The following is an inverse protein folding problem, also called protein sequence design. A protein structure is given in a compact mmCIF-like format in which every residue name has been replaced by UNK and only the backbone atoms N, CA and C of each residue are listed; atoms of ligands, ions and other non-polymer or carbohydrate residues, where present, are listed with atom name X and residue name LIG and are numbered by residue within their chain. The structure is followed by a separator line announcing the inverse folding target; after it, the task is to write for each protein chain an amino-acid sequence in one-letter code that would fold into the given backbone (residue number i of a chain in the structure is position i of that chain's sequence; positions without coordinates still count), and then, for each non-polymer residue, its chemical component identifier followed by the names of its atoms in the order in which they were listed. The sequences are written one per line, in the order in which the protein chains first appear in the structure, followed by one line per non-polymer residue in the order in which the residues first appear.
data_IF_524047380960
#
_entry.id   IF_524047380960
#
_cell.length_a   1.000
_cell.length_b   1.000
_cell.length_c   1.000
_cell.angle_alpha   90.00
_cell.angle_beta   90.00
_cell.angle_gamma   90.00
#
_symmetry.space_group_name_H-M   'P 1'
#
loop_
_entity.id
_entity.type
_entity.pdbx_description
1 polymer ?
#
# COMPACT_ATOMS: atom_id res chain seq x y z
N UNK A 1 -7.59 -9.66 -78.87
CA UNK A 1 -5.84 -10.16 -79.37
C UNK A 1 -5.39 -8.65 -78.62
N UNK A 2 -4.86 -8.83 -77.31
CA UNK A 2 -4.29 -7.82 -76.75
C UNK A 2 -3.20 -8.37 -75.53
N UNK A 3 -1.81 -7.63 -75.68
CA UNK A 3 -0.70 -8.23 -75.39
C UNK A 3 -0.49 -7.82 -73.99
N UNK A 4 -0.21 -8.13 -73.14
CA UNK A 4 -0.10 -8.00 -71.75
C UNK A 4 1.87 -7.86 -71.51
N UNK A 5 2.04 -6.60 -71.32
CA UNK A 5 3.56 -6.60 -71.18
C UNK A 5 3.37 -6.62 -69.62
N UNK A 6 4.34 -8.06 -69.14
CA UNK A 6 4.80 -8.00 -67.56
C UNK A 6 6.32 -7.14 -67.61
N UNK A 7 6.36 -5.89 -66.72
CA UNK A 7 7.26 -5.28 -66.41
C UNK A 7 7.53 -5.85 -64.96
N UNK A 8 8.58 -6.68 -64.76
CA UNK A 8 9.01 -7.28 -63.58
C UNK A 8 10.50 -6.10 -62.89
N UNK A 9 9.33 -5.54 -61.41
CA UNK A 9 10.11 -4.77 -61.46
C UNK A 9 11.07 -5.76 -60.17
N UNK A 10 12.21 -6.03 -59.71
CA UNK A 10 12.78 -6.01 -58.72
C UNK A 10 13.38 -5.17 -57.98
N UNK A 11 12.51 -5.47 -56.56
CA UNK A 11 12.69 -4.73 -55.35
C UNK A 11 13.75 -5.68 -54.56
N UNK A 12 14.99 -5.25 -54.73
CA UNK A 12 15.79 -5.61 -53.36
C UNK A 12 15.43 -4.92 -52.50
N UNK A 13 14.95 -5.71 -51.64
CA UNK A 13 14.68 -5.74 -50.02
C UNK A 13 16.37 -5.82 -49.38
N UNK A 14 16.80 -4.68 -48.78
CA UNK A 14 17.72 -4.81 -47.64
C UNK A 14 16.85 -5.29 -46.29
N UNK A 15 17.11 -6.42 -45.91
CA UNK A 15 17.15 -6.41 -44.18
C UNK A 15 18.02 -5.54 -44.16
N UNK A 16 17.56 -4.30 -43.17
CA UNK A 16 18.28 -4.30 -41.58
C UNK A 16 17.75 -4.80 -40.67
N UNK A 17 18.56 -5.83 -40.21
CA UNK A 17 18.28 -7.11 -38.97
C UNK A 17 19.01 -5.21 -37.89
N UNK A 18 17.51 -4.95 -37.96
CA UNK A 18 17.56 -3.87 -36.20
C UNK A 18 17.45 -5.24 -35.38
N UNK A 19 18.53 -5.08 -34.84
CA UNK A 19 18.88 -6.16 -33.67
C UNK A 19 18.37 -5.09 -32.40
N UNK A 20 16.72 -5.18 -31.85
CA UNK A 20 16.38 -4.64 -30.77
C UNK A 20 17.27 -5.32 -29.49
N UNK A 21 18.29 -4.71 -29.27
CA UNK A 21 18.34 -5.25 -27.58
C UNK A 21 17.66 -4.96 -26.73
N UNK A 22 16.74 -5.80 -26.28
CA UNK A 22 15.99 -5.21 -24.90
C UNK A 22 16.79 -5.19 -24.46
N UNK A 23 17.23 -4.19 -24.11
CA UNK A 23 17.75 -3.89 -22.55
C UNK A 23 16.26 -4.10 -21.42
N UNK A 24 16.31 -5.02 -21.01
CA UNK A 24 16.08 -5.45 -19.44
C UNK A 24 16.55 -4.73 -18.84
N UNK A 25 15.75 -3.07 -18.91
CA UNK A 25 16.06 -2.36 -17.57
C UNK A 25 15.00 -3.21 -16.36
N UNK A 26 15.56 -4.00 -15.50
CA UNK A 26 15.10 -3.82 -14.17
C UNK A 26 15.44 -2.66 -13.82
N UNK A 27 14.50 -1.77 -13.51
CA UNK A 27 14.58 -0.35 -12.33
C UNK A 27 15.01 -0.80 -11.59
N UNK A 28 16.04 -1.10 -11.08
CA UNK A 28 16.58 -1.01 -9.67
C UNK A 28 15.98 0.06 -8.67
N UNK A 29 15.25 -0.23 -8.98
CA UNK A 29 13.94 1.21 -7.07
C UNK A 29 14.92 1.04 -6.19
N UNK A 30 15.37 2.37 -6.29
CA UNK A 30 16.49 2.51 -5.13
C UNK A 30 15.80 2.41 -3.77
N UNK A 31 16.41 1.70 -3.02
CA UNK A 31 15.50 2.08 -1.79
C UNK A 31 15.61 3.25 -1.00
N UNK A 32 14.55 3.03 -0.22
CA UNK A 32 14.61 4.84 0.15
C UNK A 32 15.14 4.90 1.37
N UNK A 33 16.04 5.69 2.44
CA UNK A 33 16.39 6.19 3.11
C UNK A 33 15.34 7.26 4.15
N UNK A 34 15.12 6.63 5.20
CA UNK A 34 14.89 8.21 6.82
C UNK A 34 16.00 7.97 7.91
N UNK A 35 15.97 9.21 8.20
CA UNK A 35 16.90 9.03 9.39
C UNK A 35 16.08 8.43 10.72
N UNK A 36 17.19 7.83 11.22
CA UNK A 36 15.89 7.16 12.65
C UNK A 36 16.30 8.08 14.23
N UNK A 37 15.96 7.50 14.92
CA UNK A 37 15.80 8.20 16.15
C UNK A 37 17.26 8.48 16.86
N UNK A 38 17.99 8.09 16.51
CA UNK A 38 19.55 8.04 17.08
C UNK A 38 20.38 9.03 15.47
N UNK A 39 19.82 9.60 14.95
CA UNK A 39 19.75 10.08 13.59
C UNK A 39 20.80 9.79 12.36
N UNK A 40 20.86 8.35 12.32
CA UNK A 40 21.39 7.34 11.56
C UNK A 40 20.82 7.26 10.12
N UNK A 41 21.35 7.05 8.96
CA UNK A 41 20.50 6.91 8.05
C UNK A 41 19.88 4.91 7.91
N UNK A 42 18.75 5.01 7.55
CA UNK A 42 18.22 3.34 7.51
C UNK A 42 17.44 3.63 6.23
N UNK A 43 17.44 2.41 5.78
CA UNK A 43 16.59 1.64 4.87
C UNK A 43 15.49 1.56 5.12
N UNK A 44 14.29 1.60 4.76
CA UNK A 44 12.98 1.44 5.10
C UNK A 44 12.53 0.06 4.17
N UNK A 45 13.45 -0.43 3.37
CA UNK A 45 12.83 -1.63 2.69
C UNK A 45 12.86 -2.59 3.66
N UNK A 46 11.73 -3.23 4.02
CA UNK A 46 11.42 -4.75 4.48
C UNK A 46 9.63 -4.81 4.79
N UNK A 47 9.66 -6.11 5.55
CA UNK A 47 8.28 -6.31 6.01
C UNK A 47 8.61 -6.14 7.70
N UNK A 48 6.91 -5.36 8.51
CA UNK A 48 6.97 -4.51 9.17
C UNK A 48 5.80 -5.84 9.92
N UNK A 49 5.63 -5.99 10.63
CA UNK A 49 4.60 -6.75 11.19
C UNK A 49 4.21 -6.01 12.72
N UNK A 50 2.50 -6.01 12.97
CA UNK A 50 2.10 -6.66 14.16
C UNK A 50 1.65 -7.76 14.41
N UNK A 51 1.95 -8.69 14.93
CA UNK A 51 1.37 -9.83 14.86
C UNK A 51 0.28 -10.24 15.52
N UNK A 52 -0.58 -11.45 15.92
CA UNK A 52 -1.97 -11.41 16.37
C UNK A 52 -2.12 -10.91 17.45
N UNK A 53 -2.68 -10.21 17.16
CA UNK A 53 -3.90 -8.83 18.05
C UNK A 53 -5.04 -9.12 18.46
N UNK A 54 -6.09 -8.91 19.30
CA UNK A 54 -6.87 -9.00 19.74
C UNK A 54 -7.56 -8.03 18.79
N UNK A 55 -8.73 -7.46 18.63
CA UNK A 55 -9.47 -6.92 18.03
C UNK A 55 -10.93 -6.89 17.93
N UNK A 56 -11.23 -6.11 19.14
CA UNK A 56 -12.63 -6.22 19.23
C UNK A 56 -13.01 -7.54 20.06
N UNK A 57 -13.91 -8.04 19.04
CA UNK A 57 -14.67 -9.61 19.22
C UNK A 57 -13.44 -10.77 18.07
N UNK A 58 -12.66 -10.07 17.28
CA UNK A 58 -11.83 -10.99 16.49
C UNK A 58 -10.58 -10.60 17.00
N UNK A 59 -9.53 -11.24 16.13
CA UNK A 59 -8.12 -11.16 16.05
C UNK A 59 -7.46 -10.88 14.83
N UNK A 60 -6.77 -10.05 15.04
CA UNK A 60 -5.77 -9.24 13.65
C UNK A 60 -4.34 -9.18 13.86
N UNK A 61 -3.67 -9.53 12.15
CA UNK A 61 -2.67 -9.36 12.17
C UNK A 61 -2.64 -7.55 10.93
N UNK A 62 -1.24 -7.04 10.74
CA UNK A 62 -1.05 -6.59 10.48
C UNK A 62 0.52 -6.07 9.53
N UNK A 63 0.47 -5.91 8.44
CA UNK A 63 1.54 -6.01 7.82
C UNK A 63 1.96 -4.75 7.23
N UNK A 64 3.23 -4.58 7.45
CA UNK A 64 3.23 -3.01 6.44
C UNK A 64 4.77 -3.72 5.16
N UNK A 65 4.99 -3.77 4.26
CA UNK A 65 5.72 -3.55 3.31
C UNK A 65 6.51 -3.02 2.27
N UNK A 66 7.55 -2.25 2.88
CA UNK A 66 8.02 -1.09 2.22
C UNK A 66 9.36 -2.04 1.13
N UNK A 67 8.93 -1.67 -0.34
CA UNK A 67 10.18 -1.32 -1.32
C UNK A 67 10.47 -0.69 -2.01
N UNK A 68 11.49 0.19 -2.21
CA UNK A 68 11.99 1.10 -3.24
C UNK A 68 10.93 2.56 -2.48
N UNK A 69 9.99 3.20 -3.57
CA UNK A 69 8.84 3.73 -3.55
C UNK A 69 7.72 3.32 -2.83
N UNK A 70 7.33 2.13 -2.66
CA UNK A 70 6.27 1.50 -2.85
C UNK A 70 5.74 1.13 -1.20
N UNK A 71 4.67 1.28 -0.67
CA UNK A 71 4.29 1.24 0.56
C UNK A 71 2.85 0.08 0.29
N UNK A 72 3.02 -1.28 1.10
CA UNK A 72 1.95 -2.31 1.23
C UNK A 72 1.41 -2.29 2.57
N UNK A 73 -0.28 -1.98 2.62
CA UNK A 73 -0.59 -2.61 3.91
C UNK A 73 -1.61 -3.67 3.51
N UNK A 74 -1.30 -4.31 4.74
CA UNK A 74 -2.20 -5.53 4.94
C UNK A 74 -2.72 -5.61 6.43
N UNK A 75 -3.83 -5.89 6.30
CA UNK A 75 -5.16 -6.62 7.08
C UNK A 75 -5.35 -7.60 7.38
N UNK A 76 -5.23 -8.53 8.08
CA UNK A 76 -6.08 -9.67 7.74
C UNK A 76 -6.38 -10.39 9.44
N UNK A 77 -8.17 -10.82 9.06
CA UNK A 77 -8.65 -10.72 10.35
C UNK A 77 -9.26 -12.01 10.65
N UNK A 78 -9.15 -12.70 11.56
CA UNK A 78 -9.09 -14.14 11.94
C UNK A 78 -10.53 -14.29 13.47
N UNK A 79 -10.91 -15.25 13.23
CA UNK A 79 -12.12 -15.81 14.14
C UNK A 79 -11.06 -16.38 15.07
N UNK A 80 -10.15 -16.63 15.73
CA UNK A 80 -9.37 -17.48 16.54
C UNK A 80 -8.06 -17.04 17.03
N UNK A 81 -7.36 -16.51 18.64
CA UNK A 81 -6.75 -16.23 19.33
C UNK A 81 -4.71 -16.68 18.63
N UNK A 82 -4.93 -17.32 17.71
CA UNK A 82 -3.84 -17.91 17.04
C UNK A 82 -3.49 -17.71 15.83
N UNK A 83 -4.78 -16.63 15.26
CA UNK A 83 -5.15 -16.02 13.66
C UNK A 83 -4.56 -17.48 12.77
N UNK A 84 -5.14 -18.52 13.28
CA UNK A 84 -5.26 -19.48 11.98
C UNK A 84 -6.19 -19.81 11.26
N UNK A 85 -7.39 -19.12 11.20
CA UNK A 85 -8.98 -19.30 10.69
C UNK A 85 -9.12 -18.06 10.01
N UNK A 86 -8.65 -17.18 8.68
CA UNK A 86 -9.16 -16.20 8.42
C UNK A 86 -10.36 -16.26 7.83
N UNK A 87 -10.48 -14.69 8.22
CA UNK A 87 -12.32 -14.00 8.15
C UNK A 87 -12.03 -13.42 6.75
N UNK A 88 -11.33 -12.56 6.68
CA UNK A 88 -10.90 -11.77 5.62
C UNK A 88 -9.41 -11.35 5.72
N UNK A 89 -9.12 -10.63 4.32
CA UNK A 89 -7.87 -9.80 4.56
C UNK A 89 -7.78 -8.49 3.70
N UNK A 90 -7.43 -7.34 3.61
CA UNK A 90 -7.53 -6.00 3.08
C UNK A 90 -6.34 -6.00 2.52
N UNK A 91 -6.18 -5.08 1.74
CA UNK A 91 -4.63 -5.18 1.04
C UNK A 91 -4.82 -3.43 0.30
N UNK A 92 -4.14 -2.85 0.64
CA UNK A 92 -4.37 -1.10 -0.14
C UNK A 92 -2.74 -1.00 -0.77
N UNK A 93 -2.33 -0.82 -1.47
CA UNK A 93 -1.01 0.00 -1.87
C UNK A 93 -0.83 1.25 -2.23
N UNK A 94 0.45 2.47 -1.96
CA UNK A 94 0.45 3.14 -2.02
C UNK A 94 1.93 3.56 -2.75
N UNK A 95 2.30 4.46 -3.63
CA UNK A 95 3.65 5.13 -4.00
C UNK A 95 3.68 6.45 -2.70
N UNK A 96 5.02 6.58 -2.58
CA UNK A 96 5.69 7.19 -1.21
C UNK A 96 6.54 7.76 -1.71
N UNK A 97 6.24 9.11 -0.88
CA UNK A 97 8.29 9.95 -1.02
C UNK A 97 8.66 10.43 0.41
N UNK A 98 9.99 10.48 0.49
CA UNK A 98 10.24 10.90 1.63
C UNK A 98 10.36 12.15 1.65
N UNK A 99 9.95 13.48 2.81
CA UNK A 99 9.68 13.90 2.84
C UNK A 99 11.12 14.80 3.74
N UNK A 100 10.87 16.09 4.57
CA UNK A 100 11.74 16.58 5.34
C UNK A 100 11.52 15.99 6.78
N UNK A 101 12.36 15.96 7.53
CA UNK A 101 12.54 15.72 8.88
C UNK A 101 11.84 16.48 9.46
N UNK A 102 11.25 15.87 10.89
CA UNK A 102 9.99 17.36 11.88
C UNK A 102 10.45 16.39 13.32
N UNK A 103 9.84 17.21 14.15
CA UNK A 103 9.55 16.19 15.16
C UNK A 103 8.21 16.35 15.97
N UNK A 104 7.66 15.37 16.18
CA UNK A 104 6.73 15.29 17.02
C UNK A 104 6.13 16.50 18.20
N UNK A 105 4.60 16.31 18.46
CA UNK A 105 4.41 17.83 19.07
C UNK A 105 2.92 16.96 19.27
N UNK A 106 2.90 17.92 20.75
CA UNK A 106 0.92 18.08 20.96
C UNK A 106 0.49 16.63 21.93
N UNK A 107 1.53 15.64 22.42
CA UNK A 107 0.87 15.18 23.53
C UNK A 107 0.98 15.27 24.55
N UNK A 108 0.03 15.06 25.39
CA UNK A 108 -0.15 15.55 26.88
C UNK A 108 0.66 14.19 27.41
N UNK A 109 1.62 13.43 26.94
CA UNK A 109 2.89 12.86 27.56
C UNK A 109 3.94 13.53 26.77
N UNK A 110 4.98 14.43 27.65
CA UNK A 110 5.94 15.09 27.57
C UNK A 110 7.03 13.78 26.92
N UNK A 111 7.05 12.57 27.35
CA UNK A 111 7.73 11.33 26.62
C UNK A 111 7.74 11.19 24.69
N UNK A 112 6.61 11.21 24.48
CA UNK A 112 5.83 11.60 23.02
C UNK A 112 6.07 12.42 22.36
N UNK A 113 6.70 13.65 23.09
CA UNK A 113 6.88 14.91 22.42
C UNK A 113 8.34 14.97 21.72
N UNK A 114 8.93 15.74 20.89
CA UNK A 114 10.41 15.94 20.26
C UNK A 114 10.81 14.89 19.25
N UNK A 115 9.94 13.90 19.59
CA UNK A 115 10.76 12.32 18.78
C UNK A 115 10.66 13.02 17.32
N UNK A 116 12.32 12.67 16.92
CA UNK A 116 12.67 13.14 15.77
C UNK A 116 11.74 12.07 14.51
N UNK A 117 11.11 12.54 13.62
CA UNK A 117 10.33 12.18 12.76
C UNK A 117 10.47 12.52 10.95
N UNK A 118 10.21 11.99 10.10
CA UNK A 118 9.90 12.17 8.71
C UNK A 118 8.53 12.31 8.22
N UNK A 119 8.35 13.69 7.62
CA UNK A 119 7.44 13.62 6.43
C UNK A 119 7.16 12.61 6.12
N UNK A 120 6.00 12.50 5.36
CA UNK A 120 5.65 11.47 4.24
C UNK A 120 4.29 11.85 3.31
N UNK A 121 4.32 11.95 1.67
CA UNK A 121 3.60 11.94 0.55
C UNK A 121 3.36 10.55 0.41
N UNK A 122 2.07 10.00 0.64
CA UNK A 122 1.80 8.79 0.15
C UNK A 122 0.74 8.94 -0.80
N UNK A 123 0.60 8.60 -2.21
CA UNK A 123 -0.46 8.29 -3.06
C UNK A 123 -1.22 6.81 -3.43
N UNK A 124 -2.62 6.95 -2.94
CA UNK A 124 -2.83 5.55 -3.15
C UNK A 124 -2.86 5.25 -4.54
N UNK A 125 -2.97 3.91 -4.46
CA UNK A 125 -2.61 3.26 -6.10
C UNK A 125 -3.57 1.93 -6.14
N UNK A 126 -3.91 1.05 -5.35
CA UNK A 126 -4.91 0.24 -5.39
C UNK A 126 -5.44 0.00 -3.48
N UNK A 127 -6.68 -0.75 -3.50
CA UNK A 127 -7.35 -1.22 -2.23
C UNK A 127 -8.01 -2.53 -2.79
N UNK A 128 -8.05 -3.64 -1.89
CA UNK A 128 -8.62 -4.78 -2.45
C UNK A 128 -8.91 -5.72 -0.45
N UNK A 129 -10.15 -6.10 -1.46
CA UNK A 129 -10.97 -6.97 0.04
C UNK A 129 -11.12 -8.37 -0.12
N UNK A 130 -10.55 -9.38 -0.02
CA UNK A 130 -10.91 -10.63 -0.07
C UNK A 130 -11.61 -11.55 1.09
N UNK A 131 -12.51 -12.16 0.99
CA UNK A 131 -13.30 -12.68 2.10
C UNK A 131 -12.61 -14.02 2.31
N UNK A 132 -12.47 -14.38 3.23
CA UNK A 132 -11.73 -15.75 3.64
C UNK A 132 -12.94 -17.20 4.34
N UNK A 133 -14.03 -16.62 4.68
CA UNK A 133 -15.41 -17.10 5.40
C UNK A 133 -16.42 -17.32 4.52
N UNK A 134 -16.97 -18.16 4.46
CA UNK A 134 -18.88 -18.37 3.41
C UNK A 134 -19.33 -17.96 4.56
N UNK A 135 -19.34 -17.78 5.90
CA UNK A 135 -21.00 -17.44 6.76
C UNK A 135 -20.25 -15.78 6.65
N UNK A 136 -18.59 -15.03 6.35
CA UNK A 136 -18.94 -13.80 6.12
C UNK A 136 -18.87 -13.34 4.83
N UNK A 137 -18.65 -13.93 4.23
CA UNK A 137 -19.04 -13.56 2.37
C UNK A 137 -20.77 -13.44 2.22
N UNK A 138 -21.62 -15.08 3.05
CA UNK A 138 -23.03 -14.47 3.29
C UNK A 138 -23.46 -13.32 3.71
N UNK A 139 -22.90 -12.41 5.00
CA UNK A 139 -23.48 -11.81 5.88
C UNK A 139 -23.12 -10.60 4.93
N UNK A 140 -21.86 -10.29 3.95
CA UNK A 140 -21.42 -9.27 3.41
C UNK A 140 -22.52 -9.13 2.22
N UNK A 141 -22.89 -10.11 1.58
CA UNK A 141 -23.72 -10.09 0.33
C UNK A 141 -25.22 -9.95 0.52
N UNK A 142 -25.97 -10.33 2.54
CA UNK A 142 -27.14 -9.67 2.55
C UNK A 142 -27.23 -8.12 3.06
N UNK A 143 -25.79 -7.66 2.93
CA UNK A 143 -25.48 -5.91 3.53
C UNK A 143 -25.61 -5.78 2.41
N UNK A 144 -24.71 -5.96 1.53
CA UNK A 144 -24.54 -5.60 0.30
C UNK A 144 -22.87 -4.58 0.86
N UNK A 145 -22.30 -4.65 1.28
CA UNK A 145 -21.06 -4.24 2.14
C UNK A 145 -20.11 -3.98 0.64
N UNK A 146 -19.50 -2.96 0.77
CA UNK A 146 -19.13 -2.18 -0.78
C UNK A 146 -20.07 -2.29 -1.74
N UNK A 147 -21.24 -2.26 -1.90
CA UNK A 147 -22.22 -2.08 -2.95
C UNK A 147 -22.20 -3.60 -3.57
N UNK A 148 -21.38 -4.35 -3.09
CA UNK A 148 -21.25 -5.76 -3.71
C UNK A 148 -22.30 -7.06 -3.25
N UNK A 149 -23.06 -7.88 -3.97
CA UNK A 149 -23.77 -8.49 -3.68
C UNK A 149 -23.07 -9.80 -3.94
N UNK A 150 -22.28 -10.35 -4.36
CA UNK A 150 -22.08 -11.36 -4.74
C UNK A 150 -20.54 -11.56 -4.08
N UNK A 151 -20.38 -11.41 -2.88
CA UNK A 151 -18.91 -11.95 -1.94
C UNK A 151 -18.82 -13.16 -2.43
N UNK A 152 -17.70 -13.99 -2.72
CA UNK A 152 -17.17 -14.98 -2.39
C UNK A 152 -15.74 -15.38 -1.24
N UNK A 153 -16.02 -17.06 -1.36
CA UNK A 153 -14.73 -16.91 -0.25
C UNK A 153 -13.70 -17.16 -1.10
N UNK A 154 -12.53 -16.59 -1.00
CA UNK A 154 -11.12 -16.59 -2.17
C UNK A 154 -11.20 -15.70 -3.11
N UNK A 155 -12.38 -15.18 -2.96
CA UNK A 155 -12.45 -14.36 -4.32
C UNK A 155 -11.67 -12.53 -3.79
N UNK A 156 -10.92 -12.02 -4.53
CA UNK A 156 -10.40 -10.28 -4.18
C UNK A 156 -11.54 -9.65 -5.09
N UNK A 157 -11.85 -8.50 -4.50
CA UNK A 157 -12.34 -7.77 -4.91
C UNK A 157 -11.53 -5.76 -4.79
N UNK A 158 -11.46 -4.96 -5.51
CA UNK A 158 -11.94 -3.53 -5.88
C UNK A 158 -12.70 -3.15 -4.77
N UNK A 159 -12.17 -2.59 -3.89
CA UNK A 159 -12.91 -1.49 -3.16
C UNK A 159 -12.39 -0.32 -2.99
N UNK A 160 -11.76 0.06 -3.91
CA UNK A 160 -11.11 1.50 -4.43
C UNK A 160 -12.46 1.91 -4.59
N UNK A 161 -12.42 3.47 -3.96
CA UNK A 161 -13.49 4.51 -4.19
C UNK A 161 -14.61 3.98 -3.67
N UNK A 162 -14.69 3.43 -3.31
CA UNK A 162 -16.00 2.35 -1.90
C UNK A 162 -15.63 3.06 -0.73
N UNK A 163 -17.17 3.24 -0.32
CA UNK A 163 -17.25 3.42 1.20
C UNK A 163 -18.19 1.74 1.27
N UNK A 164 -17.71 1.30 2.96
CA UNK A 164 -18.80 -0.01 3.60
C UNK A 164 -20.08 0.34 3.30
N UNK A 165 -20.86 1.04 3.09
CA UNK A 165 -22.14 1.26 2.60
C UNK A 165 -22.24 0.85 0.95
N UNK A 166 -21.38 1.24 0.05
CA UNK A 166 -21.38 1.32 -1.21
C UNK A 166 -21.67 2.18 -1.63
N UNK A 167 -21.63 3.52 -1.34
CA UNK A 167 -22.00 4.61 -1.93
C UNK A 167 -20.30 5.38 -2.35
N UNK A 168 -19.79 5.99 -3.42
CA UNK A 168 -18.44 6.68 -3.48
C UNK A 168 -18.07 7.21 -2.35
N UNK A 169 -16.33 6.80 -2.13
CA UNK A 169 -15.55 7.50 -1.64
C UNK A 169 -14.77 8.51 -2.33
N UNK A 170 -15.08 9.75 -2.55
CA UNK A 170 -14.17 11.06 -3.31
C UNK A 170 -12.74 11.03 -2.82
N UNK A 171 -12.59 10.32 -1.38
CA UNK A 171 -11.03 10.78 -1.55
C UNK A 171 -10.53 9.52 -1.57
N UNK A 172 -10.81 8.19 -1.87
CA UNK A 172 -9.91 7.04 -1.93
C UNK A 172 -10.08 6.80 -3.42
N UNK A 173 -9.23 7.09 -3.85
CA UNK A 173 -8.81 7.19 -5.76
C UNK A 173 -7.23 7.04 -5.67
N UNK A 174 -7.12 6.26 -7.15
CA UNK A 174 -5.76 6.55 -7.60
C UNK A 174 -5.02 7.88 -7.68
N UNK A 175 -4.25 7.84 -7.20
CA UNK A 175 -3.39 9.16 -7.04
C UNK A 175 -3.88 9.86 -5.75
N UNK A 176 -5.27 9.42 -5.15
CA UNK A 176 -5.81 10.28 -3.74
C UNK A 176 -4.44 10.40 -2.91
N UNK A 177 -3.55 11.83 -2.36
CA UNK A 177 -2.64 11.84 -1.48
C UNK A 177 -2.92 12.29 -0.50
N UNK A 178 -2.24 11.44 0.73
CA UNK A 178 -2.41 11.47 2.23
C UNK A 178 -1.09 12.29 2.36
N UNK A 179 -0.90 12.87 3.90
CA UNK A 179 0.38 13.39 4.58
C UNK A 179 0.53 12.42 5.89
N UNK A 180 1.38 11.95 6.27
CA UNK A 180 2.07 11.34 7.45
C UNK A 180 2.93 12.00 8.10
N UNK A 181 3.51 11.21 8.74
CA UNK A 181 5.20 11.15 9.42
C UNK A 181 5.26 9.56 10.17
N UNK A 182 6.33 9.69 9.82
CA UNK A 182 6.97 7.75 10.18
C UNK A 182 8.23 7.96 11.20
N UNK A 183 8.65 7.15 11.76
CA UNK A 183 9.29 6.93 13.07
C UNK A 183 9.59 5.65 12.76
N UNK A 184 10.88 5.45 12.83
CA UNK A 184 11.75 4.46 13.26
C UNK A 184 12.69 4.64 14.23
N UNK A 185 12.62 3.08 15.64
CA UNK A 185 13.61 3.24 16.39
C UNK A 185 14.62 1.84 16.19
N UNK A 186 15.49 1.62 15.68
CA UNK A 186 15.89 0.12 15.29
C UNK A 186 15.41 -0.67 14.71
N UNK A 187 14.73 -1.54 15.03
CA UNK A 187 13.68 -2.13 14.42
C UNK A 187 12.08 -2.15 14.53
N UNK A 188 11.71 -1.18 14.96
CA UNK A 188 10.09 -0.43 15.48
C UNK A 188 9.95 0.55 14.50
N UNK A 189 8.48 0.06 13.95
CA UNK A 189 8.35 1.28 12.77
C UNK A 189 6.46 1.92 13.38
N UNK A 190 6.67 3.08 13.27
CA UNK A 190 5.74 3.47 13.65
C UNK A 190 4.98 4.75 12.33
N UNK A 191 3.92 4.87 11.98
CA UNK A 191 2.89 5.98 11.51
C UNK A 191 2.31 7.08 12.62
N UNK A 192 2.04 8.07 11.90
CA UNK A 192 1.23 8.99 12.50
C UNK A 192 0.01 8.63 12.73
N UNK A 193 -0.70 9.27 14.38
CA UNK A 193 -2.13 9.37 14.72
C UNK A 193 -3.04 9.85 13.75
N UNK A 194 -3.04 9.85 12.52
CA UNK A 194 -4.14 10.54 11.37
C UNK A 194 -3.19 10.71 10.58
N UNK A 195 -3.44 10.17 9.29
CA UNK A 195 -3.28 10.77 7.75
C UNK A 195 -4.23 12.07 7.70
N UNK A 196 -3.58 13.17 7.34
CA UNK A 196 -4.31 14.58 6.45
C UNK A 196 -4.39 14.39 5.13
N UNK A 197 -5.22 15.26 4.89
CA UNK A 197 -6.41 15.21 3.35
C UNK A 197 -4.91 16.23 2.23
N UNK A 198 -4.53 17.08 3.28
CA UNK A 198 -3.79 18.17 2.78
C UNK A 198 -1.94 18.41 3.34
N UNK A 199 -1.32 19.27 2.54
CA UNK A 199 0.23 19.01 3.27
C UNK A 199 0.41 20.31 3.75
N UNK A 200 -0.13 21.22 4.34
CA UNK A 200 -0.54 21.52 5.47
C UNK A 200 -0.51 20.86 6.97
N UNK A 201 -1.04 19.77 6.76
CA UNK A 201 -1.66 19.10 7.53
C UNK A 201 -1.25 18.15 7.86
N UNK A 202 0.12 17.68 8.40
CA UNK A 202 0.89 16.47 8.86
C UNK A 202 0.12 16.09 10.32
N UNK A 203 0.25 14.86 10.60
CA UNK A 203 0.40 14.76 12.14
C UNK A 203 0.73 15.40 13.14
N UNK A 204 0.81 15.50 14.29
CA UNK A 204 1.78 15.86 15.22
C UNK A 204 2.10 14.76 16.04
N UNK A 205 1.84 13.78 16.69
CA UNK A 205 1.99 12.30 16.97
C UNK A 205 1.99 11.33 16.46
N UNK A 206 2.32 10.29 16.95
CA UNK A 206 2.69 9.05 16.38
C UNK A 206 0.92 8.00 16.69
N UNK A 207 0.93 6.93 15.91
CA UNK A 207 -0.07 6.07 16.41
C UNK A 207 0.80 5.31 17.33
N UNK A 208 0.25 5.17 18.82
CA UNK A 208 0.98 4.10 19.62
C UNK A 208 0.38 3.03 20.10
N UNK A 209 -0.98 3.05 19.35
CA UNK A 209 -1.58 1.73 19.00
C UNK A 209 -0.89 0.76 18.03
N UNK A 210 0.09 1.17 17.33
CA UNK A 210 0.11 0.07 15.80
C UNK A 210 2.08 0.54 16.27
N UNK A 211 2.47 -0.33 16.82
CA UNK A 211 4.13 -0.61 16.59
C UNK A 211 4.34 -1.98 15.79
N UNK A 212 5.01 -1.48 14.62
CA UNK A 212 5.19 -2.50 13.71
C UNK A 212 7.03 -3.09 13.97
N UNK A 213 7.52 -4.12 14.16
CA UNK A 213 8.44 -4.84 14.39
C UNK A 213 9.32 -5.51 13.01
N UNK A 214 10.10 -5.23 12.56
CA UNK A 214 11.04 -5.82 11.00
C UNK A 214 10.98 -7.10 11.46
N UNK A 215 11.12 -7.43 10.09
CA UNK A 215 11.28 -9.38 10.35
C UNK A 215 12.22 -9.37 9.78
#
# INVERSE_FOLDING_TARGET
MKNIFFITLMISTLFFMQSCSTEDSTATTSSQTMTDSTGASVSLDGTYLIDCAASGSAYVKYEVVLSGTTFTFTEAAFSDDTCATGTYSFIAAWTFTVGSATTTSGSDNSSKNDLAVTKIDYALQSASMTILSDTLATSFNSSSVYGFTDWANGTAKSVLGLNGDGTTDNTSFVGAVSYDIWYINGTSFQYGGGSADTSSTYPTELDYSYVYTKQ
#
